data_IF_106176039418
#
_entry.id   IF_106176039418
#
_cell.length_a   1.000
_cell.length_b   1.000
_cell.length_c   1.000
_cell.angle_alpha   90.00
_cell.angle_beta   90.00
_cell.angle_gamma   90.00
#
_symmetry.space_group_name_H-M   'P 1'
#
loop_
_entity.id
_entity.type
_entity.pdbx_description
1 polymer ?
#
# COMPACT_ATOMS: atom_id res chain seq x y z
N UNK A 1 -14.35 -23.78 24.63
CA UNK A 1 -13.21 -23.24 24.12
C UNK A 1 -12.91 -21.86 24.41
N UNK A 2 -12.04 -21.31 24.98
CA UNK A 2 -11.68 -19.80 24.63
C UNK A 2 -11.08 -19.35 23.35
N UNK A 3 -11.38 -19.06 22.86
CA UNK A 3 -11.18 -18.35 21.32
C UNK A 3 -9.76 -17.28 21.46
N UNK A 4 -9.86 -16.58 22.23
CA UNK A 4 -9.13 -15.80 22.83
C UNK A 4 -7.27 -16.33 23.25
N UNK A 5 -7.42 -17.42 23.35
CA UNK A 5 -5.82 -17.75 23.64
C UNK A 5 -5.32 -18.28 22.30
N UNK A 6 -6.19 -18.90 21.51
CA UNK A 6 -5.31 -19.13 20.15
C UNK A 6 -5.47 -17.67 19.42
N UNK A 7 -6.22 -16.65 19.60
CA UNK A 7 -5.96 -15.29 18.91
C UNK A 7 -4.54 -14.78 19.85
N UNK A 8 -4.06 -14.73 20.47
CA UNK A 8 -3.29 -14.69 21.31
C UNK A 8 -1.41 -15.34 21.10
N UNK A 9 -2.18 -16.40 20.38
CA UNK A 9 -0.88 -17.55 19.82
C UNK A 9 -1.08 -17.36 18.45
N UNK A 10 -2.06 -16.61 17.66
CA UNK A 10 -1.66 -16.21 16.47
C UNK A 10 -0.83 -14.83 16.26
N UNK A 11 -1.00 -14.23 17.15
CA UNK A 11 0.23 -12.79 17.33
C UNK A 11 1.25 -13.35 17.75
N UNK A 12 1.46 -14.06 18.43
CA UNK A 12 3.26 -14.23 19.31
C UNK A 12 3.74 -14.95 18.35
N UNK A 13 3.08 -15.68 17.60
CA UNK A 13 3.58 -16.23 16.02
C UNK A 13 3.50 -15.86 15.10
N UNK A 14 3.18 -14.20 14.69
CA UNK A 14 3.19 -14.07 13.66
C UNK A 14 2.19 -14.46 12.66
N UNK A 15 1.16 -15.04 13.27
CA UNK A 15 0.14 -15.67 12.24
C UNK A 15 -0.74 -14.73 11.08
N UNK A 16 -0.65 -14.88 9.74
CA UNK A 16 -1.65 -14.39 8.97
C UNK A 16 -2.60 -14.40 9.18
N UNK A 17 -3.25 -15.70 9.20
CA UNK A 17 -5.25 -16.33 9.15
C UNK A 17 -4.80 -17.40 9.95
N UNK A 18 -6.03 -17.21 10.66
CA UNK A 18 -6.52 -18.53 11.19
C UNK A 18 -7.85 -19.12 10.50
N UNK A 19 -7.67 -20.92 10.66
CA UNK A 19 -9.11 -21.49 9.99
C UNK A 19 -9.22 -22.01 11.07
N UNK A 20 -10.93 -22.37 11.16
CA UNK A 20 -11.97 -23.09 12.29
C UNK A 20 -12.49 -23.04 11.59
N UNK A 21 -13.09 -24.88 10.78
CA UNK A 21 -14.04 -25.76 9.86
C UNK A 21 -14.34 -27.14 10.65
N UNK A 22 -15.28 -27.57 10.70
CA UNK A 22 -15.55 -28.86 11.15
C UNK A 22 -15.05 -30.00 10.94
N UNK A 23 -14.72 -30.65 11.31
CA UNK A 23 -13.77 -32.04 10.78
C UNK A 23 -12.29 -31.34 10.88
N UNK A 24 -11.61 -30.63 10.89
CA UNK A 24 -10.58 -30.16 10.62
C UNK A 24 -9.59 -29.48 12.10
N UNK A 25 -8.33 -29.78 12.75
CA UNK A 25 -7.79 -29.06 13.53
C UNK A 25 -8.41 -27.19 13.51
N UNK A 26 -7.70 -26.59 14.25
CA UNK A 26 -7.50 -25.11 13.85
C UNK A 26 -6.05 -25.15 13.21
N UNK A 27 -6.82 -24.10 12.40
CA UNK A 27 -5.26 -23.99 11.41
C UNK A 27 -4.70 -22.35 11.61
N UNK A 28 -3.65 -22.19 11.75
CA UNK A 28 -3.21 -20.71 11.45
C UNK A 28 -2.04 -20.84 10.55
N UNK A 29 -2.17 -19.92 9.36
CA UNK A 29 -0.90 -19.46 8.61
C UNK A 29 0.18 -18.45 9.24
N UNK A 30 1.32 -19.12 8.42
CA UNK A 30 2.36 -18.50 9.03
C UNK A 30 3.90 -18.18 7.34
N UNK A 31 3.64 -17.19 7.14
CA UNK A 31 4.36 -16.94 6.20
C UNK A 31 4.08 -17.70 4.84
N UNK A 32 2.85 -18.08 4.53
CA UNK A 32 2.24 -19.01 3.30
C UNK A 32 1.85 -20.06 3.47
N UNK A 33 2.73 -20.64 4.68
CA UNK A 33 2.30 -22.17 5.20
C UNK A 33 1.26 -22.41 6.36
N UNK A 34 0.67 -23.24 6.38
CA UNK A 34 -0.53 -23.70 6.84
C UNK A 34 0.38 -24.61 8.33
N UNK A 35 0.01 -24.43 9.63
CA UNK A 35 0.23 -25.29 11.03
C UNK A 35 -1.15 -25.24 11.47
N UNK A 36 -1.09 -26.77 11.93
CA UNK A 36 -2.14 -26.95 12.65
C UNK A 36 -2.19 -26.64 14.70
N UNK A 37 -2.94 -26.50 14.79
CA UNK A 37 -2.52 -25.65 16.64
C UNK A 37 -3.60 -27.26 16.83
N UNK A 38 -2.80 -28.23 16.94
CA UNK A 38 -3.29 -29.65 17.64
C UNK A 38 -3.89 -30.78 16.78
N UNK A 39 -4.32 -31.89 17.05
CA UNK A 39 -4.39 -32.87 15.98
C UNK A 39 -5.73 -33.66 16.44
N UNK A 40 -6.62 -33.12 16.88
CA UNK A 40 -7.98 -33.17 17.09
C UNK A 40 -9.00 -32.20 16.13
N UNK A 41 -9.68 -33.13 15.49
CA UNK A 41 -10.66 -32.13 14.36
C UNK A 41 -11.65 -31.45 15.27
N UNK A 42 -12.16 -30.28 14.71
CA UNK A 42 -13.39 -29.62 15.60
C UNK A 42 -14.58 -30.17 15.26
N UNK A 43 -15.23 -30.40 16.22
CA UNK A 43 -16.74 -31.29 16.17
C UNK A 43 -17.73 -30.46 15.73
N UNK A 44 -18.81 -31.10 15.34
CA UNK A 44 -20.18 -30.44 14.67
C UNK A 44 -20.55 -29.11 15.38
N UNK A 45 -20.56 -28.51 15.27
CA UNK A 45 -21.67 -27.25 15.83
C UNK A 45 -20.16 -26.70 16.85
N UNK A 46 -19.30 -26.56 16.77
CA UNK A 46 -18.42 -26.43 17.99
C UNK A 46 -17.79 -24.69 17.39
N UNK A 47 -17.56 -25.08 15.85
CA UNK A 47 -17.19 -23.81 15.08
C UNK A 47 -18.73 -22.55 15.10
N UNK A 48 -19.83 -23.30 15.39
CA UNK A 48 -20.88 -22.08 15.98
C UNK A 48 -20.88 -21.34 16.84
N UNK A 49 -20.83 -22.06 17.93
CA UNK A 49 -20.50 -22.00 19.17
C UNK A 49 -19.48 -20.49 19.66
N UNK A 50 -18.34 -20.47 18.57
CA UNK A 50 -17.20 -20.20 18.96
C UNK A 50 -17.53 -18.95 18.09
N UNK A 51 -18.06 -18.79 16.62
CA UNK A 51 -18.59 -17.45 16.00
C UNK A 51 -19.37 -17.09 16.29
N UNK A 52 -20.47 -17.33 16.73
CA UNK A 52 -21.77 -16.71 17.74
C UNK A 52 -21.20 -16.28 19.59
N UNK A 53 -20.03 -16.73 19.92
CA UNK A 53 -19.71 -15.91 20.78
C UNK A 53 -19.02 -14.48 20.55
N UNK A 54 -18.65 -14.67 19.55
CA UNK A 54 -17.85 -13.28 19.12
C UNK A 54 -18.62 -12.07 18.43
N UNK A 55 -20.10 -12.56 18.05
CA UNK A 55 -21.10 -12.12 17.45
C UNK A 55 -21.78 -10.87 18.32
N UNK A 56 -22.57 -9.58 18.47
CA UNK A 56 -23.61 -8.74 18.84
C UNK A 56 -25.12 -9.62 18.77
N UNK A 57 -25.80 -9.04 19.75
CA UNK A 57 -27.04 -9.38 19.46
C UNK A 57 -27.63 -9.18 17.93
N UNK A 58 -27.21 -8.04 17.66
CA UNK A 58 -27.73 -7.70 16.26
C UNK A 58 -26.59 -8.43 14.77
N UNK A 59 -26.09 -8.67 14.66
CA UNK A 59 -25.31 -9.65 13.90
C UNK A 59 -25.33 -10.91 13.80
N UNK A 60 -26.10 -12.12 15.00
CA UNK A 60 -26.45 -12.82 14.91
C UNK A 60 -27.45 -13.04 14.02
N UNK A 61 -28.67 -12.19 13.69
CA UNK A 61 -29.60 -12.76 12.84
C UNK A 61 -29.65 -12.41 11.85
N UNK A 62 -28.16 -11.13 11.28
CA UNK A 62 -27.85 -10.64 9.94
C UNK A 62 -27.09 -11.69 9.20
N UNK A 63 -26.81 -12.87 10.40
CA UNK A 63 -25.66 -14.08 9.82
C UNK A 63 -27.13 -14.84 9.72
N UNK A 64 -27.52 -15.39 10.16
CA UNK A 64 -28.48 -16.37 10.02
C UNK A 64 -29.52 -16.13 9.13
N UNK A 65 -29.77 -15.09 8.40
CA UNK A 65 -30.44 -14.45 6.78
C UNK A 65 -29.52 -14.47 5.93
N UNK A 66 -28.36 -13.97 5.96
CA UNK A 66 -27.28 -14.09 4.77
C UNK A 66 -26.23 -14.91 5.29
N UNK A 67 -26.42 -15.72 5.80
CA UNK A 67 -24.90 -16.71 5.70
C UNK A 67 -23.47 -16.43 5.51
N UNK A 68 -23.34 -15.45 6.01
CA UNK A 68 -22.35 -14.55 5.67
C UNK A 68 -22.11 -13.55 6.91
N UNK A 69 -21.44 -13.41 7.23
CA UNK A 69 -20.45 -12.41 7.98
C UNK A 69 -19.43 -11.64 8.00
N UNK A 70 -19.04 -10.37 7.90
CA UNK A 70 -17.82 -9.63 8.35
C UNK A 70 -17.53 -8.78 9.37
N UNK A 71 -16.61 -9.14 10.30
CA UNK A 71 -17.02 -8.06 11.78
C UNK A 71 -15.21 -8.18 12.08
N UNK A 72 -15.15 -6.94 12.56
CA UNK A 72 -13.92 -6.68 13.21
C UNK A 72 -14.00 -6.98 15.18
N UNK A 73 -12.98 -8.01 15.50
CA UNK A 73 -12.80 -7.69 17.21
C UNK A 73 -11.39 -7.70 17.16
N UNK A 74 -11.81 -6.78 18.39
CA UNK A 74 -10.72 -6.19 19.30
C UNK A 74 -10.65 -7.08 20.85
N UNK A 75 -9.09 -7.75 20.91
CA UNK A 75 -8.64 -8.19 22.28
C UNK A 75 -7.59 -7.90 22.76
N UNK A 76 -8.16 -7.47 24.15
CA UNK A 76 -6.74 -6.87 25.11
C UNK A 76 -5.64 -8.01 25.01
N UNK A 77 -4.62 -7.23 24.96
CA UNK A 77 -3.19 -8.22 24.92
C UNK A 77 -2.91 -9.07 23.70
N UNK A 78 -3.83 -9.39 22.39
CA UNK A 78 -3.44 -10.11 21.71
C UNK A 78 -3.33 -8.84 20.54
N UNK A 79 -4.43 -8.00 20.43
CA UNK A 79 -4.30 -7.22 19.34
C UNK A 79 -5.85 -6.98 18.42
N UNK A 80 -5.96 -6.62 17.18
CA UNK A 80 -7.34 -6.52 16.54
C UNK A 80 -7.07 -7.99 15.73
N UNK A 81 -8.72 -8.44 15.07
CA UNK A 81 -8.60 -9.11 14.09
C UNK A 81 -9.63 -8.87 13.06
N UNK A 82 -9.73 -9.46 12.03
CA UNK A 82 -11.03 -9.26 11.38
C UNK A 82 -11.48 -10.39 10.62
N UNK A 83 -12.80 -10.84 11.48
CA UNK A 83 -13.77 -12.41 11.41
C UNK A 83 -14.48 -12.27 10.17
N UNK A 84 -14.26 -13.48 9.30
CA UNK A 84 -15.48 -13.55 8.29
C UNK A 84 -15.86 -14.83 8.99
N UNK A 85 -17.68 -14.83 8.72
CA UNK A 85 -18.03 -16.20 8.87
C UNK A 85 -19.17 -16.78 7.56
N UNK A 86 -19.03 -17.96 7.83
CA UNK A 86 -19.53 -18.15 6.83
C UNK A 86 -20.37 -19.58 6.82
N UNK A 87 -20.94 -20.23 5.91
CA UNK A 87 -22.09 -21.48 5.99
C UNK A 87 -21.13 -22.37 5.48
N UNK A 88 -20.93 -23.50 5.41
CA UNK A 88 -20.24 -24.83 4.07
C UNK A 88 -20.57 -25.72 4.63
N UNK A 89 -20.97 -26.71 3.84
CA UNK A 89 -21.75 -28.06 3.99
C UNK A 89 -22.90 -28.13 5.32
N UNK A 90 -23.81 -27.30 5.39
CA UNK A 90 -24.43 -27.56 7.01
C UNK A 90 -23.88 -26.64 8.02
N UNK A 91 -22.90 -26.52 7.94
CA UNK A 91 -21.79 -26.21 8.90
C UNK A 91 -21.27 -25.00 9.24
N UNK A 92 -21.02 -24.35 10.25
CA UNK A 92 -20.45 -22.90 10.25
C UNK A 92 -18.91 -23.17 9.92
N UNK A 93 -18.68 -22.14 9.08
CA UNK A 93 -16.93 -22.31 8.68
C UNK A 93 -16.55 -20.59 9.40
N UNK A 94 -15.12 -20.30 9.54
CA UNK A 94 -14.68 -19.03 10.13
C UNK A 94 -13.47 -19.03 10.16
N UNK A 95 -13.23 -17.61 9.21
CA UNK A 95 -11.05 -17.05 9.02
C UNK A 95 -11.34 -15.72 9.58
N UNK A 96 -10.22 -16.39 10.72
CA UNK A 96 -9.99 -15.06 11.49
C UNK A 96 -8.45 -14.42 10.27
N UNK A 97 -8.15 -13.22 10.18
CA UNK A 97 -6.79 -12.28 10.17
C UNK A 97 -6.75 -11.64 10.85
N UNK A 98 -5.27 -11.68 11.28
CA UNK A 98 -4.83 -10.48 12.32
C UNK A 98 -4.55 -9.32 11.55
N UNK A 99 -4.65 -8.19 11.97
CA UNK A 99 -4.42 -6.73 11.65
C UNK A 99 -3.49 -6.10 12.31
N UNK A 100 -2.44 -5.89 11.35
CA UNK A 100 -1.08 -5.07 11.97
C UNK A 100 -0.92 -3.81 12.72
N UNK A 101 -0.30 -3.66 13.87
CA UNK A 101 -0.51 -3.11 14.82
C UNK A 101 1.67 -2.08 14.64
N UNK A 102 1.96 -2.94 13.93
CA UNK A 102 3.60 -2.43 13.65
C UNK A 102 3.49 -2.12 12.38
N UNK A 103 4.08 -0.70 12.07
CA UNK A 103 4.15 -0.13 10.73
C UNK A 103 5.56 -0.17 10.69
N UNK A 104 6.19 -0.76 9.64
CA UNK A 104 7.34 -0.12 9.25
C UNK A 104 7.57 1.19 9.15
N UNK A 105 8.95 1.53 9.46
CA UNK A 105 9.65 3.15 8.92
C UNK A 105 10.06 3.29 7.56
N UNK A 106 9.76 4.28 6.78
CA UNK A 106 10.23 4.33 5.64
C UNK A 106 11.66 3.74 5.00
N UNK A 107 12.82 4.09 6.26
CA UNK A 107 13.77 3.68 5.95
C UNK A 107 14.05 2.04 6.18
N UNK A 108 13.03 1.23 7.49
CA UNK A 108 13.17 0.10 7.23
C UNK A 108 12.17 -0.75 6.03
N UNK A 109 11.79 -0.29 5.22
CA UNK A 109 11.15 -1.02 4.20
C UNK A 109 12.15 -0.33 3.00
N UNK A 110 13.04 0.01 3.00
CA UNK A 110 14.21 1.13 1.88
C UNK A 110 13.35 1.57 0.73
N UNK A 111 12.08 2.63 1.41
CA UNK A 111 11.59 2.85 0.13
C UNK A 111 12.24 4.26 0.03
N UNK A 112 12.16 4.89 -1.26
CA UNK A 112 12.47 6.38 -1.44
C UNK A 112 12.82 7.19 -0.58
N UNK A 113 13.70 7.76 -0.35
CA UNK A 113 13.59 8.94 1.10
C UNK A 113 12.56 10.16 0.38
N UNK A 114 12.36 10.97 -0.74
CA UNK A 114 11.28 11.85 -1.17
C UNK A 114 9.85 11.36 -0.59
N UNK A 115 9.57 10.04 -0.18
CA UNK A 115 8.12 10.17 0.06
C UNK A 115 7.93 10.29 1.44
N UNK A 116 9.18 10.69 2.88
CA UNK A 116 9.13 11.74 3.31
C UNK A 116 7.93 13.37 2.98
N UNK A 117 8.98 13.79 2.26
CA UNK A 117 8.49 14.97 1.38
C UNK A 117 6.96 15.17 0.87
N UNK A 118 7.14 14.03 0.08
CA UNK A 118 5.96 14.02 -0.59
C UNK A 118 4.48 13.90 0.85
N UNK A 119 4.59 12.76 1.47
CA UNK A 119 3.52 13.33 2.22
C UNK A 119 3.55 14.13 3.12
N UNK A 120 4.26 14.91 3.31
CA UNK A 120 4.79 16.65 3.99
C UNK A 120 3.86 17.03 3.46
N UNK A 121 3.74 17.17 2.07
CA UNK A 121 2.79 18.17 1.19
C UNK A 121 1.36 18.77 2.05
N UNK A 122 1.31 19.83 1.89
CA UNK A 122 0.26 20.63 2.26
C UNK A 122 -1.11 19.96 1.64
N UNK A 123 -0.93 20.01 0.52
CA UNK A 123 -2.43 19.43 -0.44
C UNK A 123 -1.86 18.50 -1.90
N UNK A 124 -2.71 18.08 -2.20
CA UNK A 124 -2.05 17.49 -3.74
C UNK A 124 -3.10 16.12 -3.69
N UNK A 125 -2.70 15.25 -5.03
CA UNK A 125 -3.07 14.03 -4.96
C UNK A 125 -2.00 12.87 -4.95
N UNK A 126 -1.89 12.10 -4.21
CA UNK A 126 -0.75 11.00 -3.90
C UNK A 126 -1.36 9.86 -4.85
N UNK A 127 -0.46 8.84 -5.51
CA UNK A 127 -0.82 7.46 -5.89
C UNK A 127 0.26 6.95 -5.90
N UNK A 128 -0.22 5.92 -4.85
CA UNK A 128 0.76 4.68 -4.62
C UNK A 128 0.11 3.68 -5.59
N UNK A 129 0.89 2.92 -6.52
CA UNK A 129 0.08 2.00 -7.65
C UNK A 129 1.15 0.79 -7.60
N UNK A 130 0.81 -0.06 -7.89
CA UNK A 130 1.77 -1.56 -8.37
C UNK A 130 0.13 -2.69 -8.41
N UNK A 131 1.17 -4.00 -8.47
CA UNK A 131 0.45 -5.42 -8.50
C UNK A 131 0.14 -5.31 -7.17
N UNK A 132 -0.83 -6.72 -7.04
CA UNK A 132 -1.41 -7.14 -5.79
C UNK A 132 0.11 -7.95 -5.08
N UNK A 133 -0.19 -7.62 -4.02
CA UNK A 133 1.39 -7.87 -2.97
C UNK A 133 2.78 -7.41 -3.53
N UNK A 134 3.26 -6.21 -4.35
CA UNK A 134 3.44 -5.23 -4.33
C UNK A 134 4.44 -4.42 -2.62
N UNK A 135 3.18 -4.28 -1.85
CA UNK A 135 3.69 -3.34 -0.89
C UNK A 135 3.06 -2.00 -0.76
N UNK A 136 1.81 -1.65 -1.46
CA UNK A 136 0.98 -0.28 -1.73
C UNK A 136 1.11 0.01 -0.21
N UNK A 137 0.02 -0.65 0.37
CA UNK A 137 -0.44 -0.73 2.11
C UNK A 137 0.38 -0.73 2.88
N UNK A 138 1.54 -1.02 2.66
CA UNK A 138 2.75 -0.74 3.81
C UNK A 138 3.61 -0.05 3.76
N UNK A 139 3.48 0.63 2.56
CA UNK A 139 4.15 2.03 2.03
C UNK A 139 3.10 2.93 2.48
N UNK A 140 1.73 3.11 2.19
CA UNK A 140 0.54 4.23 2.60
C UNK A 140 1.23 4.07 3.87
N UNK A 141 0.93 3.08 4.48
CA UNK A 141 1.23 2.98 6.41
C UNK A 141 2.33 3.94 6.51
N UNK A 142 3.36 3.52 5.87
CA UNK A 142 4.65 3.83 6.79
C UNK A 142 4.39 5.46 7.25
N UNK A 143 4.17 5.76 5.04
CA UNK A 143 4.49 7.21 5.19
C UNK A 143 2.80 8.32 6.07
N UNK A 144 1.90 7.83 6.40
CA UNK A 144 0.84 8.09 7.14
C UNK A 144 1.53 8.30 8.33
N UNK A 145 1.94 6.97 8.48
CA UNK A 145 2.53 7.05 10.44
C UNK A 145 3.74 7.86 10.40
N UNK A 146 4.68 8.55 9.61
CA UNK A 146 5.66 9.73 9.70
C UNK A 146 5.13 10.86 9.90
N UNK A 147 4.07 10.98 8.69
CA UNK A 147 3.20 12.46 9.04
C UNK A 147 2.34 12.50 10.36
N UNK A 148 1.84 11.08 10.58
CA UNK A 148 1.07 11.35 12.01
C UNK A 148 2.41 11.43 13.26
N UNK A 149 3.64 11.14 12.86
CA UNK A 149 4.29 11.59 14.32
C UNK A 149 5.39 12.67 13.82
N UNK A 150 5.27 13.53 12.99
CA UNK A 150 5.98 14.51 12.83
C UNK A 150 5.05 15.66 12.24
N UNK A 151 3.21 15.81 12.47
CA UNK A 151 3.00 16.46 12.14
C UNK A 151 1.33 16.58 12.48
N UNK A 152 0.99 17.78 13.61
CA UNK A 152 -0.48 18.18 13.74
C UNK A 152 -1.48 17.98 12.94
N UNK A 153 -2.81 17.67 13.20
CA UNK A 153 -3.66 17.57 12.03
C UNK A 153 -4.47 16.07 12.41
N UNK A 154 -5.88 16.57 11.14
CA UNK A 154 -6.33 15.42 10.80
C UNK A 154 -6.22 14.53 9.81
N UNK A 155 -6.06 13.23 10.05
CA UNK A 155 -6.04 12.16 9.07
C UNK A 155 -7.25 11.31 8.97
N UNK A 156 -7.65 11.55 8.06
CA UNK A 156 -9.02 10.24 7.78
C UNK A 156 -8.69 9.23 7.01
N UNK A 157 -9.05 7.97 6.93
CA UNK A 157 -8.71 6.59 6.09
C UNK A 157 -9.95 6.23 5.45
N UNK A 158 -10.65 5.64 4.42
CA UNK A 158 -11.33 5.08 4.33
C UNK A 158 -10.95 3.76 3.29
N UNK A 159 -11.20 2.72 4.01
CA UNK A 159 -10.30 1.50 3.36
C UNK A 159 -11.14 0.06 3.33
N UNK A 160 -10.77 -0.91 2.46
CA UNK A 160 -12.07 -2.01 2.50
C UNK A 160 -10.94 -3.34 2.42
N UNK A 161 -10.65 -3.61 3.13
CA UNK A 161 -10.64 -3.48 4.31
C UNK A 161 -9.63 -2.63 5.36
N UNK A 162 -9.48 -2.27 6.18
CA UNK A 162 -8.08 -1.64 7.00
C UNK A 162 -7.09 -3.19 7.05
N UNK A 163 -5.92 -2.56 6.77
CA UNK A 163 -4.78 -3.45 6.50
C UNK A 163 -4.16 -3.02 7.65
N UNK A 164 -3.80 -2.04 8.34
CA UNK A 164 -3.16 -1.54 9.34
C UNK A 164 -3.43 -0.58 10.12
N UNK A 165 -3.20 -0.82 11.96
CA UNK A 165 -3.74 0.45 12.19
C UNK A 165 -2.41 1.05 13.08
N UNK A 166 -3.46 2.71 12.42
CA UNK A 166 -2.56 3.66 12.99
C UNK A 166 -3.19 4.12 14.42
N UNK A 167 -2.39 4.65 15.61
CA UNK A 167 -2.71 5.22 16.89
C UNK A 167 -2.03 6.31 16.77
N UNK A 168 -3.15 7.34 17.24
CA UNK A 168 -2.96 8.65 17.60
C UNK A 168 -1.10 8.95 18.01
N UNK A 169 -0.87 10.07 17.62
CA UNK A 169 0.46 10.52 17.76
C UNK A 169 0.16 12.21 17.79
N UNK A 170 0.93 12.83 16.97
CA UNK A 170 0.68 14.09 16.95
C UNK A 170 -0.41 14.19 15.98
N UNK A 171 -0.68 13.44 15.35
CA UNK A 171 -2.42 13.78 14.35
C UNK A 171 -3.46 13.05 15.30
N UNK A 172 -4.75 13.14 14.64
CA UNK A 172 -5.02 12.24 14.95
C UNK A 172 -5.72 11.89 14.37
N UNK A 173 -6.09 10.19 14.14
CA UNK A 173 -6.02 9.54 12.81
C UNK A 173 -7.72 8.61 12.96
N UNK A 174 -8.66 8.98 12.25
CA UNK A 174 -9.68 8.08 12.25
C UNK A 174 -9.57 7.17 10.69
N UNK A 175 -9.88 5.87 10.83
CA UNK A 175 -9.94 4.90 10.03
C UNK A 175 -11.06 4.30 9.94
N UNK A 176 -12.00 4.34 8.47
CA UNK A 176 -13.30 3.71 8.44
C UNK A 176 -13.14 2.55 7.54
N UNK A 177 -13.50 1.49 8.02
CA UNK A 177 -13.53 0.04 7.27
C UNK A 177 -15.67 0.74 6.74
N UNK A 178 -15.00 -0.13 5.03
CA UNK A 178 -16.39 -0.22 4.40
C UNK A 178 -17.25 -1.44 4.51
N UNK A 179 -18.21 -1.50 5.16
CA UNK A 179 -19.10 -2.59 5.23
C UNK A 179 -19.21 -3.06 7.02
N UNK A 180 -18.44 -2.24 7.56
CA UNK A 180 -18.23 -1.98 9.05
C UNK A 180 -18.35 -0.36 9.66
N UNK A 181 -17.82 0.71 9.10
CA UNK A 181 -18.03 1.66 9.61
C UNK A 181 -18.84 2.93 8.81
N UNK A 182 -18.86 2.56 7.29
CA UNK A 182 -19.67 3.08 6.44
C UNK A 182 -20.00 2.09 5.14
N UNK A 183 -21.32 2.03 4.82
CA UNK A 183 -22.00 0.94 3.59
C UNK A 183 -21.14 0.95 2.84
N UNK A 184 -20.68 1.75 2.23
CA UNK A 184 -20.01 2.40 0.77
C UNK A 184 -18.84 3.42 0.80
N UNK A 185 -17.86 3.46 0.00
CA UNK A 185 -16.44 4.31 -0.63
C UNK A 185 -17.57 5.30 -0.85
N UNK A 186 -18.49 5.61 -1.42
CA UNK A 186 -19.31 7.02 -1.90
C UNK A 186 -20.24 7.52 -0.92
N UNK A 187 -20.33 6.95 0.58
CA UNK A 187 -21.29 7.02 1.64
C UNK A 187 -20.32 8.05 2.53
N UNK A 188 -18.69 7.25 2.51
CA UNK A 188 -17.72 7.85 3.82
C UNK A 188 -17.18 9.14 2.26
N UNK A 189 -16.82 9.12 1.61
CA UNK A 189 -16.38 9.95 0.58
C UNK A 189 -16.98 11.54 0.83
N UNK A 190 -18.40 11.21 0.60
CA UNK A 190 -19.47 12.31 0.63
C UNK A 190 -19.57 13.05 1.93
N UNK A 191 -19.35 12.43 3.40
CA UNK A 191 -19.05 12.92 4.45
C UNK A 191 -17.75 13.59 5.14
N UNK A 192 -16.61 12.81 4.44
CA UNK A 192 -15.26 13.88 4.42
C UNK A 192 -15.31 14.77 4.46
N UNK A 193 -15.65 15.26 3.54
CA UNK A 193 -15.46 17.10 3.68
C UNK A 193 -16.32 17.64 4.65
N UNK A 194 -16.87 17.54 5.63
CA UNK A 194 -17.45 17.39 6.85
C UNK A 194 -16.86 17.46 7.92
N UNK A 195 -15.65 16.15 7.67
CA UNK A 195 -14.81 15.52 9.17
C UNK A 195 -13.37 16.30 9.14
N UNK A 196 -13.40 17.69 8.19
CA UNK A 196 -12.58 18.18 8.58
C UNK A 196 -10.90 17.34 8.47
N UNK A 197 -10.74 17.31 7.77
CA UNK A 197 -9.45 16.56 7.64
C UNK A 197 -8.35 16.82 6.56
N UNK A 198 -6.88 17.14 6.95
CA UNK A 198 -5.81 17.46 6.55
C UNK A 198 -5.63 16.49 5.53
N UNK A 199 -5.99 15.25 5.91
CA UNK A 199 -5.24 14.20 5.22
C UNK A 199 -6.42 13.44 4.76
N UNK A 200 -6.49 12.56 3.45
CA UNK A 200 -7.44 11.49 2.93
C UNK A 200 -7.18 10.48 2.42
N UNK A 201 -7.01 9.19 2.85
CA UNK A 201 -6.48 8.18 2.51
C UNK A 201 -7.89 7.43 1.44
N UNK A 202 -7.78 7.65 0.61
CA UNK A 202 -9.14 6.23 -0.55
C UNK A 202 -8.42 4.90 -0.42
N UNK A 203 -8.46 3.96 0.30
CA UNK A 203 -7.83 2.51 -0.25
C UNK A 203 -7.62 2.48 -1.54
N UNK A 204 -8.82 1.95 -2.23
CA UNK A 204 -8.16 1.73 -3.34
C UNK A 204 -9.48 2.74 -4.47
N UNK A 205 -8.79 3.31 -5.85
CA UNK A 205 -9.97 3.57 -6.76
C UNK A 205 -9.87 2.98 -7.73
N UNK A 206 -11.40 2.40 -7.92
CA UNK A 206 -11.74 1.18 -9.00
C UNK A 206 -12.83 1.45 -10.09
N UNK A 207 -13.61 3.04 -9.59
CA UNK A 207 -14.55 3.50 -10.56
C UNK A 207 -13.95 5.39 -10.68
N UNK A 208 -14.49 5.66 -11.79
CA UNK A 208 -14.66 7.30 -12.16
C UNK A 208 -15.03 7.97 -10.70
N UNK A 209 -15.98 8.01 -9.92
CA UNK A 209 -16.94 8.13 -9.29
C UNK A 209 -15.90 8.34 -7.96
N UNK A 210 -14.95 7.54 -7.66
CA UNK A 210 -13.70 7.45 -6.64
C UNK A 210 -12.70 8.10 -7.17
N UNK A 211 -12.61 8.57 -8.41
CA UNK A 211 -11.16 9.12 -8.98
C UNK A 211 -11.78 10.60 -8.62
N UNK A 212 -12.83 11.09 -9.20
CA UNK A 212 -13.42 12.62 -9.37
C UNK A 212 -13.37 13.03 -7.61
N UNK A 213 -13.97 12.45 -7.01
CA UNK A 213 -13.83 12.25 -5.23
C UNK A 213 -12.18 12.68 -4.87
N UNK A 214 -11.44 11.83 -5.26
CA UNK A 214 -9.78 11.72 -4.96
C UNK A 214 -9.46 13.59 -5.26
N UNK A 215 -9.40 13.55 -6.81
CA UNK A 215 -9.26 15.11 -7.32
C UNK A 215 -10.05 16.51 -6.45
N UNK A 216 -11.27 16.08 -6.83
CA UNK A 216 -11.60 17.31 -5.69
C UNK A 216 -11.28 17.57 -4.31
N UNK A 217 -10.67 16.72 -3.69
CA UNK A 217 -10.36 16.27 -2.51
C UNK A 217 -8.93 17.04 -2.60
N UNK A 218 -7.77 16.95 -3.65
CA UNK A 218 -7.02 17.61 -3.57
C UNK A 218 -7.11 18.72 -4.30
N UNK A 219 -8.10 19.57 -5.01
CA UNK A 219 -8.25 20.28 -5.41
C UNK A 219 -8.90 21.70 -4.10
N UNK A 220 -9.76 20.85 -3.15
CA UNK A 220 -10.17 21.90 -2.52
C UNK A 220 -9.07 22.13 -0.99
N UNK A 221 -7.68 21.36 -1.29
CA UNK A 221 -6.67 21.80 -0.45
C UNK A 221 -6.48 20.87 0.49
N UNK A 222 -6.70 19.32 0.26
CA UNK A 222 -6.16 18.36 1.12
C UNK A 222 -5.38 17.31 0.43
N UNK A 223 -4.66 16.60 1.77
CA UNK A 223 -3.52 16.04 0.63
C UNK A 223 -4.36 14.67 0.15
N UNK A 224 -5.08 14.18 -0.52
CA UNK A 224 -5.26 12.77 -0.77
C UNK A 224 -4.37 11.72 -1.36
N UNK A 225 -4.40 10.77 -0.61
CA UNK A 225 -3.71 9.75 -1.20
C UNK A 225 -4.49 8.49 -1.52
N UNK A 226 -4.07 7.64 -2.77
CA UNK A 226 -4.96 6.55 -2.95
C UNK A 226 -4.09 5.19 -3.57
N UNK A 227 -4.48 4.54 -3.80
CA UNK A 227 -3.78 3.45 -4.57
C UNK A 227 -4.69 2.87 -5.98
N UNK A 228 -4.11 2.70 -6.71
CA UNK A 228 -4.44 2.06 -8.05
C UNK A 228 -3.81 0.76 -8.44
N UNK A 229 -4.23 -0.39 -9.18
CA UNK A 229 -3.59 -1.32 -9.82
C UNK A 229 -3.21 -0.57 -10.86
N UNK A 230 -1.80 -0.07 -11.22
CA UNK A 230 -0.96 -0.22 -12.33
C UNK A 230 -0.13 -0.52 -12.44
N UNK A 231 1.31 -0.67 -13.37
CA UNK A 231 2.45 -1.44 -13.46
C UNK A 231 3.27 0.37 -13.14
N UNK A 232 3.27 1.15 -13.38
CA UNK A 232 4.18 1.78 -13.91
C UNK A 232 3.20 3.90 -13.70
N UNK A 233 3.91 5.30 -14.12
CA UNK A 233 3.71 6.13 -13.56
C UNK A 233 2.60 6.45 -14.93
N UNK A 234 2.74 6.20 -16.03
CA UNK A 234 2.61 6.57 -18.10
C UNK A 234 0.82 5.67 -18.21
N UNK A 235 1.24 4.66 -17.51
CA UNK A 235 0.42 3.63 -17.32
C UNK A 235 -0.72 3.82 -16.73
N UNK A 236 -0.59 4.54 -15.12
CA UNK A 236 -1.54 5.08 -14.36
C UNK A 236 -2.45 6.42 -15.01
N UNK A 237 -1.78 6.83 -15.52
CA UNK A 237 -2.73 7.96 -16.14
C UNK A 237 -3.58 7.65 -17.31
N UNK A 238 -2.96 6.98 -17.97
CA UNK A 238 -3.89 6.25 -18.68
C UNK A 238 -5.31 5.20 -18.41
N UNK A 239 -5.11 4.54 -17.45
CA UNK A 239 -5.77 3.87 -16.49
C UNK A 239 -6.98 4.64 -15.78
N UNK A 240 -6.11 5.92 -15.25
CA UNK A 240 -7.00 6.87 -14.80
C UNK A 240 -8.54 7.47 -16.27
N UNK A 241 -7.95 7.98 -17.14
CA UNK A 241 -8.86 8.18 -18.30
C UNK A 241 -9.93 7.15 -18.68
N UNK A 242 -9.25 5.90 -18.60
CA UNK A 242 -9.88 4.72 -18.88
C UNK A 242 -11.39 4.55 -17.95
N UNK A 243 -11.32 5.17 -16.81
CA UNK A 243 -12.60 5.16 -16.03
C UNK A 243 -13.82 6.73 -16.28
N UNK A 244 -13.18 7.18 -17.67
CA UNK A 244 -14.12 8.39 -17.81
C UNK A 244 -14.44 7.87 -19.71
N UNK A 245 -15.65 8.97 -19.67
CA UNK A 245 -15.58 8.94 -20.98
C UNK A 245 -14.59 9.97 -21.87
N UNK A 246 -14.35 9.29 -23.09
CA UNK A 246 -13.65 10.43 -23.89
C UNK A 246 -13.51 11.99 -23.78
N UNK A 247 -15.17 12.61 -24.12
CA UNK A 247 -15.03 13.89 -24.09
C UNK A 247 -15.18 14.42 -22.09
N UNK A 248 -14.37 13.59 -21.78
CA UNK A 248 -14.33 14.00 -20.29
C UNK A 248 -12.79 14.05 -20.19
N UNK A 249 -12.05 13.78 -20.94
CA UNK A 249 -10.71 12.90 -20.58
C UNK A 249 -9.79 14.56 -20.95
N UNK A 250 -10.20 15.64 -21.82
CA UNK A 250 -9.14 16.85 -21.82
C UNK A 250 -9.50 17.56 -19.97
N UNK A 251 -10.29 17.24 -19.20
CA UNK A 251 -10.58 18.01 -18.24
C UNK A 251 -10.04 17.34 -16.86
N UNK A 252 -10.13 15.84 -17.23
CA UNK A 252 -9.60 14.67 -16.26
C UNK A 252 -7.70 15.16 -16.07
N UNK A 253 -7.10 15.12 -17.19
CA UNK A 253 -5.71 15.58 -17.91
C UNK A 253 -5.53 17.08 -17.48
N UNK A 254 -6.77 18.06 -17.16
CA UNK A 254 -6.00 19.44 -16.98
C UNK A 254 -6.49 19.29 -15.05
N UNK A 255 -7.31 18.14 -15.11
CA UNK A 255 -7.47 18.53 -13.05
C UNK A 255 -6.39 17.88 -12.72
N UNK A 256 -5.69 16.42 -13.34
CA UNK A 256 -4.46 16.19 -12.94
C UNK A 256 -3.17 16.73 -12.86
N UNK A 257 -3.37 17.62 -14.26
CA UNK A 257 -1.88 18.47 -14.39
C UNK A 257 -1.90 19.66 -13.15
N UNK A 258 -2.74 19.77 -12.74
CA UNK A 258 -3.01 20.66 -11.58
C UNK A 258 -2.89 20.09 -10.11
N UNK A 259 -3.59 19.10 -9.86
CA UNK A 259 -3.86 18.76 -8.27
C UNK A 259 -3.15 17.52 -8.13
N UNK A 260 -2.21 16.74 -9.10
CA UNK A 260 -1.45 15.50 -8.71
C UNK A 260 0.17 16.00 -8.14
N UNK A 261 0.35 15.29 -6.80
CA UNK A 261 1.55 15.48 -6.66
C UNK A 261 2.82 14.73 -7.00
N UNK A 262 2.60 13.17 -6.77
CA UNK A 262 3.29 12.22 -7.17
C UNK A 262 2.36 11.21 -7.87
N UNK A 263 3.12 9.78 -8.83
CA UNK A 263 3.32 8.85 -8.60
C UNK A 263 4.22 7.89 -8.36
N UNK A 264 3.60 6.93 -7.48
CA UNK A 264 4.87 6.02 -7.00
C UNK A 264 4.45 4.92 -6.92
N UNK A 265 5.20 4.06 -7.84
CA UNK A 265 5.30 2.77 -8.39
C UNK A 265 6.07 1.89 -7.94
N UNK A 266 5.35 0.93 -7.57
CA UNK A 266 6.27 -0.12 -6.37
C UNK A 266 5.78 -1.60 -7.02
N UNK A 267 7.51 -2.27 -7.13
CA UNK A 267 7.05 -3.85 -6.89
C UNK A 267 8.49 -4.64 -6.17
N UNK A 268 7.67 -5.73 -6.04
CA UNK A 268 8.69 -6.45 -5.23
C UNK A 268 10.01 -6.92 -5.92
N UNK A 269 11.29 -7.03 -6.02
CA UNK A 269 12.33 -7.92 -6.84
C UNK A 269 13.02 -8.36 -5.18
N UNK A 270 13.47 -9.78 -5.70
CA UNK A 270 14.59 -10.37 -4.88
C UNK A 270 16.07 -10.19 -4.79
N UNK A 271 15.87 -9.99 -3.28
CA UNK A 271 17.64 -9.39 -2.80
C UNK A 271 18.56 -10.37 -3.03
N UNK A 272 19.75 -10.17 -3.38
CA UNK A 272 20.86 -11.04 -2.97
C UNK A 272 20.81 -11.72 -1.98
N UNK A 273 20.59 -11.03 -0.80
CA UNK A 273 19.66 -11.72 0.39
C UNK A 273 18.71 -12.93 0.35
N UNK A 274 18.13 -13.29 -0.32
CA UNK A 274 17.01 -13.27 -0.79
C UNK A 274 15.35 -13.06 -0.19
N UNK A 275 15.93 -11.65 0.49
CA UNK A 275 14.65 -11.11 0.71
C UNK A 275 13.58 -10.14 0.02
N UNK A 276 12.81 -9.71 -0.23
CA UNK A 276 12.08 -8.54 -1.20
C UNK A 276 12.47 -7.19 -0.78
N UNK A 277 12.87 -6.65 -1.76
CA UNK A 277 13.34 -5.56 -1.67
C UNK A 277 11.86 -4.92 -2.66
N UNK A 278 11.45 -3.26 -2.11
CA UNK A 278 10.59 -2.39 -2.84
C UNK A 278 11.99 -1.51 -3.92
N UNK A 279 11.28 -2.14 -5.43
CA UNK A 279 11.68 -0.85 -6.24
C UNK A 279 10.70 0.07 -7.09
N UNK A 280 10.84 0.83 -6.66
CA UNK A 280 10.09 1.82 -6.78
C UNK A 280 10.25 3.06 -8.20
N UNK A 281 9.02 3.32 -8.96
CA UNK A 281 9.25 4.54 -10.03
C UNK A 281 8.31 5.62 -9.41
N UNK A 282 8.89 6.57 -9.13
CA UNK A 282 8.49 7.86 -8.47
C UNK A 282 8.37 8.89 -9.66
N UNK A 283 7.14 9.08 -9.95
CA UNK A 283 6.89 10.40 -11.12
C UNK A 283 6.46 11.40 -10.07
N UNK A 284 7.13 12.65 -10.27
CA UNK A 284 6.67 13.92 -9.51
C UNK A 284 6.23 14.58 -10.84
N UNK A 285 4.89 15.79 -10.11
CA UNK A 285 4.44 16.40 -10.96
C UNK A 285 5.15 17.85 -11.05
N UNK A 286 6.64 17.89 -11.70
CA UNK A 286 6.77 19.19 -12.22
C UNK A 286 6.25 19.94 -13.14
N UNK A 287 7.00 21.33 -13.53
CA UNK A 287 5.96 22.04 -14.52
C UNK A 287 6.52 21.21 -16.19
N UNK A 288 7.29 20.42 -16.30
CA UNK A 288 7.14 19.93 -17.48
C UNK A 288 6.01 18.99 -17.47
N UNK A 289 6.29 18.03 -16.91
CA UNK A 289 5.11 17.00 -16.44
C UNK A 289 3.75 17.28 -16.47
N UNK A 290 3.29 18.73 -16.14
CA UNK A 290 2.30 19.60 -15.97
C UNK A 290 1.83 20.02 -17.48
N UNK A 291 2.53 20.74 -18.27
CA UNK A 291 2.76 20.45 -19.72
C UNK A 291 2.11 19.90 -20.57
N UNK A 292 2.89 18.33 -20.18
CA UNK A 292 2.72 16.82 -20.81
C UNK A 292 1.14 16.82 -21.03
N UNK A 293 0.90 16.47 -19.04
CA UNK A 293 -0.29 15.90 -18.95
C UNK A 293 -1.59 17.50 -19.84
N UNK A 294 -1.42 18.51 -19.29
CA UNK A 294 -2.31 19.10 -20.19
C UNK A 294 -2.53 18.98 -22.21
N UNK A 295 -1.09 19.08 -22.19
CA UNK A 295 -0.98 18.62 -24.09
C UNK A 295 -1.93 17.18 -23.72
N UNK A 296 -2.20 16.19 -23.10
CA UNK A 296 -2.42 15.07 -23.37
C UNK A 296 -1.19 13.72 -23.90
N UNK A 297 -0.11 14.29 -24.09
CA UNK A 297 0.88 13.77 -24.44
C UNK A 297 1.52 12.65 -23.08
N UNK A 298 0.68 12.10 -22.64
CA UNK A 298 1.24 10.97 -21.83
C UNK A 298 2.27 9.96 -21.95
N UNK A 299 2.18 9.39 -23.21
CA UNK A 299 3.43 8.83 -23.47
C UNK A 299 4.88 9.48 -23.89
N UNK A 300 5.18 10.82 -23.48
CA UNK A 300 6.63 11.98 -23.24
C UNK A 300 6.25 11.51 -22.20
N UNK A 301 6.00 11.09 -20.97
CA UNK A 301 5.94 11.09 -19.26
C UNK A 301 7.18 10.23 -19.03
N UNK A 302 7.16 9.38 -19.29
CA UNK A 302 8.41 8.54 -19.25
C UNK A 302 9.55 9.10 -19.60
N UNK A 303 9.66 9.32 -21.09
CA UNK A 303 11.07 10.16 -21.41
C UNK A 303 11.43 11.54 -20.20
N UNK A 304 10.45 12.48 -20.27
CA UNK A 304 10.73 13.50 -19.60
C UNK A 304 11.17 12.88 -18.00
N UNK A 305 10.70 11.61 -17.66
CA UNK A 305 11.49 11.01 -16.05
C UNK A 305 12.88 10.86 -16.02
N UNK A 306 13.42 10.26 -17.42
CA UNK A 306 14.52 9.79 -17.48
C UNK A 306 15.75 10.80 -17.74
N UNK A 307 15.02 12.04 -18.16
CA UNK A 307 15.85 13.20 -18.03
C UNK A 307 15.72 14.27 -17.56
N UNK A 308 15.16 13.73 -16.50
CA UNK A 308 14.92 14.92 -15.02
C UNK A 308 16.08 15.12 -14.62
N UNK A 309 15.99 16.19 -14.09
CA UNK A 309 17.20 16.57 -12.74
C UNK A 309 16.45 16.52 -11.60
N UNK A 310 15.00 16.02 -11.29
CA UNK A 310 14.11 16.86 -10.26
C UNK A 310 14.64 15.81 -9.32
N UNK A 311 15.32 15.92 -8.63
CA UNK A 311 15.26 15.38 -6.84
C UNK A 311 14.49 14.55 -6.67
N UNK A 312 14.75 13.08 -6.45
CA UNK A 312 13.38 11.43 -5.84
C UNK A 312 12.89 11.18 -7.62
N UNK A 313 12.79 11.89 -8.67
CA UNK A 313 12.45 11.50 -9.33
C UNK A 313 13.19 10.62 -10.24
N UNK A 314 12.19 9.22 -10.38
CA UNK A 314 13.22 8.31 -10.79
C UNK A 314 12.25 7.01 -11.52
N UNK A 315 12.72 6.65 -12.56
CA UNK A 315 12.14 5.21 -13.71
C UNK A 315 12.44 4.14 -12.67
N UNK A 316 11.37 3.02 -13.46
CA UNK A 316 11.71 1.62 -12.22
C UNK A 316 12.82 0.98 -13.47
N UNK A 317 13.96 1.34 -14.24
CA UNK A 317 14.79 0.93 -14.87
C UNK A 317 16.10 1.66 -14.69
N UNK A 318 15.98 3.35 -14.14
CA UNK A 318 17.34 3.76 -13.44
C UNK A 318 17.19 3.17 -11.78
N UNK A 319 15.85 2.80 -11.25
CA UNK A 319 16.03 2.24 -9.51
C UNK A 319 16.88 0.44 -9.93
N UNK A 320 15.99 -0.10 -10.49
CA UNK A 320 16.57 -1.21 -11.06
C UNK A 320 18.46 -0.98 -11.32
N UNK A 321 18.55 -0.34 -12.42
CA UNK A 321 20.07 -0.78 -12.76
C UNK A 321 21.10 0.21 -11.26
N UNK A 322 20.73 1.11 -10.59
CA UNK A 322 21.11 1.42 -9.43
C UNK A 322 21.15 0.42 -8.41
N UNK A 323 19.75 -0.12 -8.14
CA UNK A 323 20.17 -1.83 -7.25
C UNK A 323 21.42 -2.43 -7.38
N UNK A 324 21.64 -2.54 -8.78
CA UNK A 324 22.39 -4.28 -9.41
C UNK A 324 23.42 -3.44 -8.93
N UNK A 325 24.15 -1.57 -9.15
CA UNK A 325 25.17 -1.44 -8.80
C UNK A 325 25.59 -1.57 -7.26
N UNK A 326 24.48 -1.11 -6.62
CA UNK A 326 24.54 -1.03 -5.26
C UNK A 326 25.00 -2.64 -4.61
N UNK A 327 24.75 -3.43 -5.26
CA UNK A 327 24.65 -4.99 -4.84
C UNK A 327 23.55 -5.54 -4.46
N UNK A 328 22.36 -4.87 -4.24
CA UNK A 328 21.06 -5.26 -3.47
C UNK A 328 20.42 -6.55 -4.29
N UNK A 329 20.27 -6.41 -5.49
CA UNK A 329 19.54 -7.49 -6.21
C UNK A 329 20.47 -8.09 -7.61
N UNK A 330 20.39 -9.52 -8.35
CA UNK A 330 20.97 -9.77 -9.19
C UNK A 330 20.65 -9.15 -11.10
N UNK A 331 21.37 -8.63 -11.55
CA UNK A 331 21.51 -8.46 -12.86
C UNK A 331 20.39 -9.44 -13.38
N UNK A 332 19.64 -10.24 -13.55
CA UNK A 332 18.63 -11.45 -14.42
C UNK A 332 17.52 -10.75 -13.45
N UNK A 333 17.50 -10.61 -12.34
CA UNK A 333 16.16 -10.33 -11.57
C UNK A 333 16.14 -8.66 -11.94
N UNK A 334 16.83 -7.89 -11.89
CA UNK A 334 16.60 -6.11 -12.41
C UNK A 334 16.19 -6.46 -14.06
N UNK A 335 16.50 -7.60 -14.56
CA UNK A 335 15.90 -7.66 -16.56
C UNK A 335 14.66 -8.56 -16.61
N UNK A 336 14.56 -8.92 -15.34
CA UNK A 336 12.86 -9.33 -15.40
C UNK A 336 11.99 -8.78 -15.33
N UNK A 337 12.32 -7.82 -13.76
CA UNK A 337 11.52 -6.94 -13.46
C UNK A 337 11.07 -5.15 -14.19
N UNK A 338 12.38 -5.26 -15.16
CA UNK A 338 12.12 -3.99 -16.06
C UNK A 338 10.97 -3.97 -16.45
N UNK A 339 10.60 -2.31 -16.81
CA UNK A 339 9.90 -1.72 -17.91
C UNK A 339 10.38 -2.54 -19.32
N UNK A 340 11.38 -1.45 -19.73
CA UNK A 340 12.42 -2.72 -20.78
C UNK A 340 13.34 -3.67 -20.54
N UNK A 341 13.10 -4.56 -20.80
CA UNK A 341 14.44 -5.50 -20.67
C UNK A 341 15.49 -5.08 -21.53
N UNK A 342 15.10 -4.44 -23.08
CA UNK A 342 16.52 -4.56 -23.73
C UNK A 342 16.93 -2.92 -23.18
N UNK A 343 16.50 -2.29 -22.72
CA UNK A 343 16.65 -0.52 -22.73
C UNK A 343 17.90 -1.10 -21.32
N UNK A 344 17.03 -1.61 -20.35
CA UNK A 344 17.92 -1.89 -19.12
C UNK A 344 19.14 -2.38 -19.93
N UNK A 345 19.58 -3.93 -20.21
CA UNK A 345 20.72 -4.97 -20.75
C UNK A 345 21.53 -3.94 -21.66
N UNK A 346 21.09 -2.94 -22.56
CA UNK A 346 21.76 -1.96 -23.10
C UNK A 346 22.42 -0.88 -21.64
N UNK A 347 21.46 -0.38 -21.35
CA UNK A 347 22.37 -0.08 -19.87
C UNK A 347 23.51 -0.15 -19.39
N UNK A 348 23.34 -1.75 -18.66
CA UNK A 348 24.26 -2.41 -18.04
C UNK A 348 25.48 -2.48 -18.76
N UNK A 349 25.45 -2.99 -20.45
CA UNK A 349 26.28 -3.17 -21.11
C UNK A 349 27.20 -1.93 -21.43
N UNK A 350 26.11 -0.55 -21.94
CA UNK A 350 26.93 0.51 -21.61
C UNK A 350 28.34 1.24 -20.53
N UNK A 351 27.63 0.81 -19.35
CA UNK A 351 28.11 0.77 -18.38
C UNK A 351 29.47 0.03 -17.99
N UNK A 352 29.63 -0.61 -18.14
CA UNK A 352 30.43 -2.13 -18.25
C UNK A 352 31.56 -1.63 -19.32
N UNK A 353 31.17 -0.88 -20.30
CA UNK A 353 32.00 -0.29 -21.35
C UNK A 353 33.12 0.52 -20.86
N UNK A 354 32.63 1.68 -20.08
CA UNK A 354 32.59 3.19 -20.05
C UNK A 354 33.47 2.88 -18.74
N UNK A 355 34.32 2.26 -18.53
CA UNK A 355 35.13 1.88 -17.06
C UNK A 355 36.19 2.89 -17.43
N UNK A 356 36.56 4.07 -18.46
CA UNK A 356 37.39 4.83 -18.74
C UNK A 356 37.09 6.28 -19.31
N UNK A 357 36.03 6.64 -19.57
CA UNK A 357 35.18 8.51 -19.65
C UNK A 357 33.80 8.23 -18.98
N UNK A 358 33.99 9.13 -18.88
CA UNK A 358 32.63 10.31 -17.96
C UNK A 358 30.96 9.02 -17.92
N UNK A 359 30.61 8.53 -16.96
CA UNK A 359 29.42 7.76 -17.00
C UNK A 359 28.28 8.81 -16.61
N UNK A 360 27.61 9.23 -18.02
CA UNK A 360 26.60 9.96 -17.59
C UNK A 360 25.45 10.04 -16.53
N UNK A 361 25.74 9.07 -15.79
CA UNK A 361 25.02 8.96 -14.76
C UNK A 361 25.45 8.73 -13.29
N UNK A 362 26.87 8.71 -13.02
CA UNK A 362 27.51 8.85 -11.47
C UNK A 362 27.34 10.02 -11.11
N UNK A 363 25.81 11.28 -11.61
CA UNK A 363 25.72 12.39 -10.73
C UNK A 363 24.26 11.60 -9.46
N UNK A 364 23.98 10.46 -9.67
CA UNK A 364 22.69 10.04 -8.54
C UNK A 364 23.37 9.61 -7.37
N UNK A 365 25.00 9.70 -6.93
CA UNK A 365 24.84 9.26 -5.57
C UNK A 365 24.55 10.24 -4.70
N UNK A 366 23.40 9.97 -4.23
CA UNK A 366 22.99 10.78 -2.98
C UNK A 366 23.83 10.47 -1.49
N UNK A 367 24.37 11.97 -1.13
CA UNK A 367 25.34 12.01 -0.20
C UNK A 367 25.07 11.29 1.13
N UNK A 368 24.96 9.81 1.11
CA UNK A 368 24.98 9.29 2.39
C UNK A 368 25.83 8.46 2.85
N UNK A 369 26.74 8.91 3.33
CA UNK A 369 27.92 9.09 4.07
C UNK A 369 27.83 9.49 5.52
N UNK A 370 26.93 8.24 5.65
CA UNK A 370 26.73 7.97 7.30
C UNK A 370 27.99 7.49 8.13
N UNK A 371 28.39 8.55 8.81
CA UNK A 371 29.74 8.35 9.83
C UNK A 371 29.55 7.20 10.60
N UNK A 372 30.73 6.51 10.29
CA UNK A 372 31.37 5.17 11.33
C UNK A 372 31.72 6.01 12.47
N UNK A 373 30.51 5.57 13.09
CA UNK A 373 30.50 5.45 14.82
C UNK A 373 31.50 4.58 15.34
N UNK A 374 32.39 4.27 15.22
CA UNK A 374 33.43 4.10 15.86
C UNK A 374 33.32 3.93 17.49
N UNK A 375 32.97 3.06 17.99
CA UNK A 375 33.01 2.87 19.20
C UNK A 375 34.35 2.65 19.71
N UNK A 376 35.40 3.88 20.49
CA UNK A 376 36.55 3.76 21.11
C UNK A 376 35.71 3.82 22.61
N UNK A 377 36.55 2.68 23.27
CA UNK A 377 36.49 2.61 24.76
C UNK A 377 37.10 3.87 25.62
N UNK A 378 36.67 4.27 26.21
CA UNK A 378 37.09 5.14 26.93
C UNK A 378 36.22 5.30 28.47
#
# INVERSE_FOLDING_TARGET
>A
MDIGYFLKLMTEKNASDMFLTTGAPVYIKIEGKLYPLGNTGLPPGMVKKIAYSLMDEGQVPVFERELELNMAIALQDAGRFRVNVFKQRGEVGMVIRAIRSVIPSIEELNLPPVLKDIIMTPRGLVLIVGSTGSGKSTSLASMIDYRNTTSTGHILTIEDPIEYLHRHKQSIVNQREVGLDTHAFHNALKNAMREAPDVILIGEILDATTMEAAIAFAETGHLCLATLHSNNADQTIERILNFFPESAHKNVLMNLALNLRAVVSQRLVKGTDGRRLPAAEVLINTPMIRDLLRRGQVHEIKAAMEESLEEGMETFDQCLFRMVKEGQIEQEEALRAADSRDGLALKFRLSEGSKGEHDPYADYDNGSSSPRITHGFG
#
